data_IF_056462522696
#
_entry.id   IF_056462522696
#
_cell.length_a   1.000
_cell.length_b   1.000
_cell.length_c   1.000
_cell.angle_alpha   90.00
_cell.angle_beta   90.00
_cell.angle_gamma   90.00
#
_symmetry.space_group_name_H-M   'P 1'
#
loop_
_entity.id
_entity.type
_entity.pdbx_description
1 polymer ?
#
# COMPACT_ATOMS: atom_id res chain seq x y z
N UNK A 1 60.77 10.77 -50.00
CA UNK A 1 61.26 11.83 -49.35
C UNK A 1 60.35 12.39 -48.00
N UNK A 2 60.34 12.74 -47.13
CA UNK A 2 59.78 13.35 -45.99
C UNK A 2 59.13 12.16 -45.00
N UNK A 3 60.19 11.76 -44.19
CA UNK A 3 60.02 10.35 -43.25
C UNK A 3 59.35 11.38 -41.87
N UNK A 4 58.80 11.11 -40.68
CA UNK A 4 59.06 10.77 -39.30
C UNK A 4 57.55 10.24 -38.65
N UNK A 5 57.51 9.32 -37.99
CA UNK A 5 58.32 8.83 -37.03
C UNK A 5 57.22 8.65 -35.56
N UNK A 6 57.27 7.51 -34.92
CA UNK A 6 56.53 6.85 -33.84
C UNK A 6 57.19 7.71 -32.22
N UNK A 7 55.62 7.43 -31.88
CA UNK A 7 56.35 7.83 -29.99
C UNK A 7 55.17 6.56 -29.23
N UNK A 8 55.26 5.87 -28.70
CA UNK A 8 54.70 4.39 -27.74
C UNK A 8 55.42 4.47 -26.29
N UNK A 9 54.25 4.22 -25.73
CA UNK A 9 54.22 4.42 -24.23
C UNK A 9 53.12 3.74 -23.32
N UNK A 10 53.06 2.68 -23.70
CA UNK A 10 53.03 1.18 -22.62
C UNK A 10 52.72 1.58 -20.96
N UNK A 11 51.62 0.59 -20.63
CA UNK A 11 51.50 -0.25 -19.72
C UNK A 11 51.43 0.46 -18.09
N UNK A 12 50.64 -0.05 -17.19
CA UNK A 12 50.95 -0.88 -16.31
C UNK A 12 49.37 -1.74 -15.54
N UNK A 13 49.59 -3.11 -15.58
CA UNK A 13 48.95 -4.18 -15.17
C UNK A 13 48.99 -3.72 -13.13
N UNK A 14 47.91 -4.13 -12.65
CA UNK A 14 47.82 -5.09 -11.08
C UNK A 14 47.20 -6.32 -11.24
N UNK A 15 47.78 -7.41 -11.56
CA UNK A 15 47.53 -8.67 -11.00
C UNK A 15 47.58 -9.20 -9.11
N UNK A 16 47.26 -9.37 -8.07
CA UNK A 16 47.80 -10.74 -7.26
C UNK A 16 46.45 -10.68 -6.51
N UNK A 17 45.84 -12.03 -7.04
CA UNK A 17 46.07 -13.43 -6.39
C UNK A 17 45.67 -13.54 -4.64
N UNK A 18 44.89 -14.05 -4.32
CA UNK A 18 44.99 -15.36 -2.67
C UNK A 18 44.32 -16.80 -3.36
N UNK A 19 44.49 -17.64 -2.80
CA UNK A 19 43.76 -18.88 -3.26
C UNK A 19 43.68 -19.86 -1.72
N UNK A 20 42.69 -20.51 -1.87
CA UNK A 20 42.30 -21.45 -0.75
C UNK A 20 41.22 -21.95 -0.18
N UNK A 21 40.54 -22.54 -0.16
CA UNK A 21 40.32 -24.25 0.43
C UNK A 21 38.97 -24.70 0.30
N UNK A 22 39.45 -26.00 0.17
CA UNK A 22 37.99 -27.26 0.37
C UNK A 22 36.84 -26.85 1.02
N UNK A 23 35.50 -27.89 0.42
CA UNK A 23 34.61 -28.84 1.06
C UNK A 23 34.91 -28.81 2.37
N UNK A 24 33.42 -28.41 3.00
CA UNK A 24 33.04 -29.35 3.53
C UNK A 24 31.56 -29.49 3.63
N UNK A 25 30.82 -30.46 4.53
CA UNK A 25 29.60 -31.08 4.65
C UNK A 25 28.77 -30.69 5.46
N UNK A 26 27.74 -30.31 5.38
CA UNK A 26 26.44 -30.59 6.26
C UNK A 26 26.01 -29.69 7.53
N UNK A 27 25.01 -29.33 7.86
CA UNK A 27 24.34 -29.21 9.04
C UNK A 27 22.51 -28.22 8.65
N UNK A 28 21.78 -29.09 8.68
CA UNK A 28 20.18 -28.54 8.87
C UNK A 28 20.57 -27.87 10.15
N UNK A 29 19.20 -26.94 10.58
CA UNK A 29 18.42 -27.27 11.42
C UNK A 29 17.27 -26.62 10.71
N UNK A 30 16.21 -27.93 10.83
CA UNK A 30 14.80 -28.32 10.79
C UNK A 30 14.46 -27.28 12.37
N UNK A 31 13.58 -25.71 12.65
CA UNK A 31 13.13 -25.24 13.59
C UNK A 31 11.51 -24.93 12.47
N UNK A 32 10.48 -26.16 13.57
CA UNK A 32 9.48 -25.92 13.28
C UNK A 32 8.55 -24.84 14.11
N UNK A 33 7.61 -24.28 13.36
CA UNK A 33 6.21 -24.29 13.57
C UNK A 33 6.16 -23.97 15.11
N UNK A 34 6.21 -23.16 15.60
CA UNK A 34 4.78 -22.71 16.57
C UNK A 34 5.06 -21.31 17.17
N UNK A 35 3.77 -20.50 17.35
CA UNK A 35 3.87 -19.23 17.82
C UNK A 35 2.31 -18.82 18.08
N UNK A 36 1.81 -18.79 18.92
CA UNK A 36 0.13 -18.67 19.80
C UNK A 36 -0.18 -17.65 19.45
N UNK A 37 -0.71 -17.11 18.59
CA UNK A 37 -1.69 -15.77 19.01
C UNK A 37 -2.14 -15.98 20.52
N UNK A 38 -1.68 -14.76 21.32
CA UNK A 38 -2.94 -14.76 22.37
C UNK A 38 -2.44 -13.53 22.88
N UNK A 39 -3.82 -12.31 22.45
CA UNK A 39 -3.67 -11.07 22.45
C UNK A 39 -4.44 -10.96 23.34
N UNK A 40 -3.71 -10.51 24.60
CA UNK A 40 -4.94 -10.47 26.27
C UNK A 40 -4.93 -8.78 26.67
N UNK A 41 -6.36 -8.75 25.67
CA UNK A 41 -6.75 -7.42 26.08
C UNK A 41 -6.86 -6.66 27.42
N UNK A 42 -6.11 -6.09 28.20
CA UNK A 42 -6.54 -5.73 29.73
C UNK A 42 -7.01 -4.51 29.46
N UNK A 43 -8.44 -4.46 29.79
CA UNK A 43 -9.33 -3.33 29.84
C UNK A 43 -9.04 -2.90 31.30
N UNK A 44 -8.42 -1.75 31.02
CA UNK A 44 -8.04 -1.04 32.52
C UNK A 44 -9.38 0.57 32.51
N UNK A 45 -9.88 -0.07 33.31
CA UNK A 45 -11.14 0.84 33.80
C UNK A 45 -10.84 1.55 34.55
N UNK A 46 -10.31 2.92 34.47
CA UNK A 46 -10.27 4.11 34.98
C UNK A 46 -11.27 4.92 35.62
N UNK A 47 -12.30 4.72 36.45
CA UNK A 47 -13.12 5.63 37.37
C UNK A 47 -12.54 6.81 37.68
N UNK A 48 -13.11 7.77 37.01
CA UNK A 48 -13.40 9.10 37.17
C UNK A 48 -14.54 10.12 37.57
N UNK A 49 -15.38 10.27 38.78
CA UNK A 49 -16.00 10.97 38.73
C UNK A 49 -15.98 12.43 38.64
N UNK A 50 -16.70 13.63 38.31
CA UNK A 50 -16.93 14.90 38.23
C UNK A 50 -18.14 15.34 37.75
N UNK A 51 -19.06 15.96 38.00
CA UNK A 51 -19.93 17.24 38.46
C UNK A 51 -19.37 17.97 37.48
N UNK A 52 -20.36 18.97 36.55
CA UNK A 52 -22.04 19.60 36.88
C UNK A 52 -21.78 20.17 35.64
N UNK A 53 -23.34 20.38 35.00
CA UNK A 53 -23.84 21.53 34.61
C UNK A 53 -24.63 21.30 34.31
N UNK A 54 -26.14 22.35 34.63
CA UNK A 54 -27.44 22.76 34.58
C UNK A 54 -27.94 23.18 32.98
N UNK A 55 -29.08 22.77 32.64
CA UNK A 55 -30.31 24.22 31.96
C UNK A 55 -31.53 23.19 32.89
N UNK A 56 -32.39 24.05 32.47
CA UNK A 56 -33.73 24.74 33.15
C UNK A 56 -35.04 24.46 32.27
N UNK A 57 -36.15 23.99 33.14
CA UNK A 57 -37.39 24.71 33.15
C UNK A 57 -37.98 23.62 31.91
N UNK A 58 -39.48 23.47 31.69
CA UNK A 58 -40.88 23.69 32.59
C UNK A 58 -41.17 22.20 32.14
N UNK A 59 -42.68 21.81 32.71
CA UNK A 59 -43.79 22.40 33.55
C UNK A 59 -44.71 21.52 33.91
N UNK A 60 -45.43 22.14 35.05
CA UNK A 60 -46.13 21.51 35.78
C UNK A 60 -46.90 20.05 35.63
N UNK A 61 -47.59 19.04 36.61
CA UNK A 61 -48.78 19.04 36.76
C UNK A 61 -48.80 18.39 38.79
N UNK A 62 -50.04 19.55 38.88
CA UNK A 62 -50.57 18.82 40.45
C UNK A 62 -50.25 18.00 40.93
N UNK A 63 -49.99 17.94 42.08
CA UNK A 63 -50.02 17.22 43.51
C UNK A 63 -51.21 16.52 43.96
N UNK A 64 -51.59 15.26 43.96
CA UNK A 64 -52.55 14.74 45.47
C UNK A 64 -51.84 14.15 46.20
N UNK A 65 -51.52 14.60 47.18
CA UNK A 65 -51.03 13.69 48.49
C UNK A 65 -52.05 12.68 49.04
N UNK A 66 -51.68 11.61 49.06
CA UNK A 66 -52.17 10.60 50.28
C UNK A 66 -51.26 9.92 50.99
N UNK A 67 -50.78 10.33 52.31
CA UNK A 67 -50.25 9.83 53.82
C UNK A 67 -50.53 8.36 53.38
N UNK A 68 -49.98 7.54 52.79
CA UNK A 68 -49.41 6.29 53.71
C UNK A 68 -48.13 5.81 54.25
N UNK A 69 -47.84 5.57 55.00
CA UNK A 69 -46.67 5.06 56.31
C UNK A 69 -45.10 4.67 55.12
N UNK A 70 -44.66 4.76 55.32
CA UNK A 70 -42.76 4.88 54.89
C UNK A 70 -42.79 3.29 54.74
N UNK A 71 -43.48 2.61 53.63
CA UNK A 71 -42.98 1.22 53.33
C UNK A 71 -41.28 1.35 52.19
N UNK A 72 -40.22 1.12 52.86
CA UNK A 72 -39.04 1.04 51.83
C UNK A 72 -39.71 0.41 50.71
N UNK A 73 -40.11 0.89 49.82
CA UNK A 73 -40.09 0.45 48.43
C UNK A 73 -38.82 0.63 47.72
N UNK A 74 -38.37 -0.61 47.77
CA UNK A 74 -37.10 -0.73 47.21
C UNK A 74 -36.90 -0.37 45.75
N UNK A 75 -36.48 0.74 45.50
CA UNK A 75 -36.30 1.34 43.97
C UNK A 75 -35.75 0.13 42.65
N UNK A 76 -34.50 -0.18 43.14
CA UNK A 76 -34.25 -1.26 42.62
C UNK A 76 -35.50 -2.99 41.90
N UNK A 77 -36.02 -3.03 42.95
CA UNK A 77 -37.08 -3.86 42.68
C UNK A 77 -37.91 -3.45 41.58
N UNK A 78 -38.69 -2.59 41.70
CA UNK A 78 -39.76 -1.59 41.25
C UNK A 78 -39.41 -1.47 39.71
N UNK A 79 -38.09 -0.82 39.52
CA UNK A 79 -37.19 -0.54 38.22
C UNK A 79 -36.33 -1.95 37.87
N UNK A 80 -36.50 -2.82 38.15
CA UNK A 80 -35.33 -4.03 37.93
C UNK A 80 -36.14 -4.54 36.03
N UNK A 81 -37.44 -4.04 36.30
CA UNK A 81 -38.14 -4.96 34.47
C UNK A 81 -36.91 -3.48 33.56
N UNK A 82 -37.06 -2.32 34.15
CA UNK A 82 -36.42 -1.22 33.64
C UNK A 82 -35.32 -1.41 33.41
N UNK A 83 -34.24 -1.71 33.67
CA UNK A 83 -32.63 -2.12 34.09
C UNK A 83 -32.56 -3.24 33.16
N UNK A 84 -33.34 -3.85 33.19
CA UNK A 84 -32.96 -5.55 32.38
C UNK A 84 -33.01 -5.13 30.89
N UNK A 85 -34.39 -4.50 30.46
CA UNK A 85 -35.16 -4.18 29.35
C UNK A 85 -34.02 -2.75 28.97
N UNK A 86 -33.61 -1.94 29.40
CA UNK A 86 -32.00 -0.65 29.19
C UNK A 86 -30.90 -1.41 28.68
N UNK A 87 -30.91 -2.73 29.42
CA UNK A 87 -29.07 -3.10 29.28
C UNK A 87 -29.43 -3.86 28.13
N UNK A 88 -30.65 -4.94 28.03
CA UNK A 88 -30.45 -5.39 26.34
C UNK A 88 -30.78 -4.79 25.33
N UNK A 89 -31.72 -3.68 25.20
CA UNK A 89 -31.59 -2.38 24.59
C UNK A 89 -30.15 -1.84 23.92
N UNK A 90 -29.56 -1.41 25.15
CA UNK A 90 -28.02 -0.92 24.44
C UNK A 90 -27.32 -2.00 24.28
N UNK A 91 -27.63 -3.33 24.50
CA UNK A 91 -26.91 -4.68 23.65
C UNK A 91 -27.32 -4.53 22.36
N UNK A 92 -28.51 -4.60 22.20
CA UNK A 92 -29.09 -4.43 20.35
C UNK A 92 -28.57 -3.73 19.66
N UNK A 93 -28.96 -2.04 20.57
CA UNK A 93 -28.23 -0.52 19.94
C UNK A 93 -26.90 -1.03 19.02
N UNK A 94 -25.69 -1.66 20.38
CA UNK A 94 -24.39 -1.49 20.42
C UNK A 94 -24.42 -2.73 18.80
N UNK A 95 -25.23 -4.25 19.13
CA UNK A 95 -24.93 -4.93 18.07
C UNK A 95 -25.27 -4.62 16.69
N UNK A 96 -26.10 -3.74 16.70
CA UNK A 96 -26.79 -2.79 14.90
C UNK A 96 -25.31 -1.85 14.95
N UNK A 97 -24.74 -1.03 15.82
CA UNK A 97 -24.08 -0.47 15.31
C UNK A 97 -22.76 -0.78 14.92
N UNK A 98 -22.34 -1.69 15.52
CA UNK A 98 -21.43 -2.98 14.90
C UNK A 98 -21.62 -3.71 13.47
N UNK A 99 -23.09 -4.42 13.53
CA UNK A 99 -23.22 -4.65 12.06
C UNK A 99 -23.11 -3.46 10.89
N UNK A 100 -23.34 -2.42 11.28
CA UNK A 100 -23.49 -1.38 10.14
C UNK A 100 -22.07 -1.46 10.28
N UNK A 101 -21.87 -1.29 10.97
CA UNK A 101 -19.81 -0.83 11.15
C UNK A 101 -19.08 -1.49 9.98
N UNK A 102 -19.49 -3.08 10.11
CA UNK A 102 -18.67 -4.03 9.52
C UNK A 102 -19.57 -4.09 7.77
N UNK A 103 -20.64 -3.84 7.79
CA UNK A 103 -21.41 -3.85 6.29
C UNK A 103 -20.76 -2.66 5.67
N UNK A 104 -20.33 -1.79 6.27
CA UNK A 104 -19.80 -0.54 5.31
C UNK A 104 -18.35 -0.56 4.96
N UNK A 105 -17.78 -1.58 6.28
CA UNK A 105 -16.49 -1.65 5.75
C UNK A 105 -16.17 -2.55 4.65
N UNK A 106 -17.02 -3.63 4.83
CA UNK A 106 -17.13 -4.63 3.54
C UNK A 106 -17.36 -3.86 2.41
N UNK A 107 -18.45 -3.09 2.27
CA UNK A 107 -18.99 -2.60 0.64
C UNK A 107 -17.93 -1.50 0.65
N UNK A 108 -16.94 -1.15 1.48
CA UNK A 108 -15.73 0.03 0.68
C UNK A 108 -14.80 -0.83 0.31
N UNK A 109 -14.56 -2.31 1.26
CA UNK A 109 -13.71 -3.33 0.15
C UNK A 109 -13.78 -3.73 -0.93
N UNK A 110 -15.24 -3.92 -0.98
CA UNK A 110 -16.10 -4.38 -2.50
C UNK A 110 -15.49 -3.09 -3.37
N UNK A 111 -15.75 -1.64 -2.94
CA UNK A 111 -15.82 -0.84 -3.76
C UNK A 111 -14.17 -0.66 -4.20
N UNK A 112 -13.68 -0.90 -3.41
CA UNK A 112 -11.76 -0.61 -3.72
C UNK A 112 -11.40 -2.16 -4.60
N UNK A 113 -11.94 -3.08 -4.37
CA UNK A 113 -11.83 -4.17 -5.43
C UNK A 113 -12.07 -4.54 -6.37
N UNK A 114 -12.91 -3.74 -6.85
CA UNK A 114 -14.12 -3.77 -8.08
C UNK A 114 -13.50 -2.32 -8.86
N UNK A 115 -12.47 -1.67 -8.44
CA UNK A 115 -11.71 -0.52 -8.96
C UNK A 115 -10.65 -0.86 -8.93
N UNK A 116 -9.94 -1.49 -8.67
CA UNK A 116 -8.31 -1.84 -8.51
C UNK A 116 -8.26 -2.33 -9.67
N UNK A 117 -6.85 -2.35 -10.44
CA UNK A 117 -6.43 -3.24 -11.63
C UNK A 117 -6.02 -4.16 -10.77
N UNK A 118 -4.93 -4.54 -9.83
CA UNK A 118 -4.82 -5.82 -8.94
C UNK A 118 -5.10 -5.70 -7.67
N UNK A 119 -5.25 -7.03 -7.19
CA UNK A 119 -5.97 -7.72 -5.86
C UNK A 119 -4.95 -7.03 -4.45
N UNK A 120 -5.25 -6.37 -3.53
CA UNK A 120 -4.04 -6.40 -2.72
C UNK A 120 -3.40 -7.85 -2.32
N UNK A 121 -3.93 -9.14 -2.56
CA UNK A 121 -3.12 -10.08 -2.36
C UNK A 121 -2.11 -10.49 -3.99
N UNK A 122 -2.91 -10.00 -4.55
CA UNK A 122 -1.97 -10.09 -5.68
C UNK A 122 -1.12 -9.30 -5.92
N UNK A 123 -1.03 -8.39 -5.30
CA UNK A 123 0.46 -7.09 -4.72
C UNK A 123 1.37 -7.88 -4.03
N UNK A 124 1.10 -8.43 -3.20
CA UNK A 124 1.85 -8.84 -2.36
C UNK A 124 2.32 -10.64 -2.89
N UNK A 125 2.03 -10.95 -3.57
CA UNK A 125 2.32 -12.61 -4.30
C UNK A 125 3.39 -11.47 -5.36
N UNK A 126 2.98 -10.29 -6.13
CA UNK A 126 3.99 -9.61 -7.07
C UNK A 126 5.26 -9.42 -6.78
N UNK A 127 4.98 -9.46 -5.40
CA UNK A 127 6.23 -8.49 -4.36
C UNK A 127 7.14 -9.91 -4.02
N UNK A 128 5.64 -10.57 -4.14
CA UNK A 128 6.75 -11.88 -3.34
C UNK A 128 7.69 -12.86 -4.39
N UNK A 129 7.00 -12.77 -5.48
CA UNK A 129 7.83 -13.43 -6.82
C UNK A 129 8.92 -12.80 -6.90
N UNK A 130 8.73 -11.30 -6.94
CA UNK A 130 9.79 -10.42 -7.17
C UNK A 130 10.68 -9.63 -6.06
N UNK A 131 10.96 -10.80 -4.97
CA UNK A 131 11.46 -10.34 -3.52
C UNK A 131 13.43 -10.20 -3.78
N UNK A 132 13.84 -10.67 -5.47
CA UNK A 132 15.70 -10.78 -5.41
C UNK A 132 14.97 -8.89 -6.63
N UNK A 133 13.92 -8.04 -6.44
CA UNK A 133 14.24 -6.77 -6.96
C UNK A 133 14.35 -6.11 -5.76
N UNK A 134 15.60 -5.63 -5.30
CA UNK A 134 16.08 -4.63 -4.06
C UNK A 134 15.98 -3.15 -4.34
N UNK A 135 15.74 -2.57 -3.19
CA UNK A 135 16.07 -1.48 -3.49
C UNK A 135 17.47 -0.63 -4.40
N UNK A 136 18.32 -1.62 -3.77
CA UNK A 136 19.54 -1.36 -5.05
C UNK A 136 19.79 -1.99 -5.98
N UNK A 137 19.03 -2.88 -6.57
CA UNK A 137 19.34 -3.48 -8.12
C UNK A 137 18.09 -1.85 -8.38
N UNK A 138 16.97 -1.84 -7.76
CA UNK A 138 15.96 -0.91 -8.69
C UNK A 138 16.63 0.56 -8.91
N UNK A 139 17.67 1.04 -8.09
CA UNK A 139 18.44 2.43 -8.31
C UNK A 139 19.31 2.44 -9.58
N UNK A 140 20.01 0.97 -9.41
CA UNK A 140 21.14 0.48 -10.58
C UNK A 140 20.03 0.70 -12.19
N UNK A 141 19.11 0.18 -11.87
CA UNK A 141 17.90 -0.19 -13.31
C UNK A 141 17.93 1.32 -13.68
N UNK A 142 17.56 2.09 -12.61
CA UNK A 142 17.24 3.68 -13.21
C UNK A 142 18.65 4.10 -13.62
N UNK A 143 19.32 4.11 -13.38
CA UNK A 143 21.20 4.98 -13.50
C UNK A 143 21.26 4.11 -14.80
N UNK A 144 21.75 3.23 -15.13
CA UNK A 144 21.51 2.38 -16.17
C UNK A 144 20.44 2.83 -17.67
N UNK A 145 19.44 2.87 -17.45
CA UNK A 145 18.41 3.53 -18.43
C UNK A 145 18.56 4.89 -18.70
N UNK A 146 18.53 5.48 -18.99
CA UNK A 146 19.46 6.90 -19.56
C UNK A 146 17.94 7.64 -20.37
N UNK A 147 17.04 6.98 -20.97
CA UNK A 147 16.23 7.58 -21.93
C UNK A 147 14.97 8.29 -20.88
N UNK A 148 14.51 9.56 -21.43
CA UNK A 148 13.89 10.50 -21.61
C UNK A 148 12.26 9.53 -21.36
N UNK A 149 12.31 9.24 -22.92
CA UNK A 149 10.65 8.35 -23.16
C UNK A 149 11.31 7.27 -23.73
N UNK A 150 10.49 6.16 -24.04
CA UNK A 150 10.24 5.08 -24.03
C UNK A 150 8.71 4.34 -24.04
N UNK A 151 8.99 3.04 -24.89
CA UNK A 151 7.80 1.86 -25.34
C UNK A 151 8.16 0.82 -24.35
N UNK A 152 6.61 0.26 -24.22
CA UNK A 152 6.81 -0.82 -22.92
C UNK A 152 8.08 -2.01 -23.53
N UNK A 153 7.87 -2.31 -24.39
CA UNK A 153 8.69 -3.45 -24.52
C UNK A 153 9.81 -3.37 -24.64
N UNK A 154 10.12 -1.94 -25.00
CA UNK A 154 11.76 -1.44 -24.53
C UNK A 154 12.13 -1.50 -23.16
N UNK A 155 11.18 -0.32 -22.10
CA UNK A 155 11.34 -0.99 -20.80
C UNK A 155 11.87 -2.07 -20.66
N UNK A 156 10.86 -3.19 -21.21
CA UNK A 156 11.03 -4.36 -20.31
C UNK A 156 12.61 -5.80 -20.67
N UNK A 157 13.06 -4.99 -21.93
CA UNK A 157 14.29 -5.37 -22.37
C UNK A 157 14.92 -4.79 -21.89
N UNK A 158 15.10 -3.58 -21.51
CA UNK A 158 16.19 -2.79 -20.71
C UNK A 158 16.53 -3.43 -19.30
N UNK A 159 14.95 -3.87 -18.76
CA UNK A 159 15.21 -4.10 -17.37
C UNK A 159 15.65 -5.79 -17.50
N UNK A 160 15.10 -5.81 -18.36
CA UNK A 160 15.94 -7.25 -18.18
C UNK A 160 17.58 -7.85 -18.71
N UNK A 161 17.73 -6.65 -19.54
CA UNK A 161 18.95 -6.88 -19.85
C UNK A 161 20.23 -6.33 -18.42
N UNK A 162 19.68 -5.17 -17.48
CA UNK A 162 20.30 -4.60 -16.81
C UNK A 162 20.23 -5.47 -15.34
N UNK A 163 19.11 -6.72 -15.20
CA UNK A 163 19.18 -7.48 -14.35
C UNK A 163 19.62 -8.63 -14.33
N UNK A 164 19.91 -8.66 -15.77
CA UNK A 164 20.84 -10.41 -16.44
C UNK A 164 22.39 -10.26 -16.23
N UNK A 165 22.59 -9.14 -16.39
CA UNK A 165 23.97 -8.15 -16.20
C UNK A 165 24.57 -8.40 -15.03
N UNK A 166 23.62 -8.22 -13.55
CA UNK A 166 23.72 -8.18 -12.57
C UNK A 166 23.67 -9.64 -11.82
N UNK A 167 23.05 -10.46 -11.98
CA UNK A 167 22.67 -11.67 -11.27
C UNK A 167 22.70 -12.69 -12.07
N UNK A 168 23.37 -12.26 -13.78
CA UNK A 168 23.08 -13.83 -14.43
C UNK A 168 22.10 -14.36 -15.08
N UNK A 169 21.81 -14.99 -16.63
CA UNK A 169 21.12 -14.96 -16.65
C UNK A 169 19.96 -15.70 -16.44
N UNK A 170 19.68 -16.33 -15.03
CA UNK A 170 18.82 -16.98 -14.84
C UNK A 170 17.89 -16.19 -14.13
N UNK A 171 18.24 -14.71 -14.08
CA UNK A 171 17.77 -13.97 -13.15
C UNK A 171 16.82 -13.06 -14.07
N UNK A 172 15.19 -13.30 -14.00
CA UNK A 172 14.35 -12.81 -14.57
C UNK A 172 13.12 -12.05 -13.43
N UNK A 173 13.21 -10.85 -13.26
CA UNK A 173 11.70 -10.21 -12.88
C UNK A 173 10.62 -11.03 -13.38
N UNK A 174 9.70 -11.73 -12.80
CA UNK A 174 8.10 -11.91 -13.42
C UNK A 174 7.84 -10.34 -13.44
N UNK A 175 8.19 -9.37 -14.40
CA UNK A 175 7.10 -8.48 -14.63
C UNK A 175 6.19 -9.01 -15.54
N UNK A 176 5.79 -10.10 -15.23
CA UNK A 176 4.42 -10.93 -15.93
C UNK A 176 3.04 -10.48 -15.92
N UNK A 177 2.25 -10.61 -15.94
CA UNK A 177 0.74 -10.57 -16.16
C UNK A 177 0.28 -9.60 -15.53
N UNK A 178 0.53 -9.65 -14.13
CA UNK A 178 0.11 -8.59 -13.39
C UNK A 178 0.40 -7.33 -13.31
N UNK A 179 1.84 -6.71 -13.84
CA UNK A 179 2.06 -5.54 -14.28
C UNK A 179 1.95 -5.08 -15.63
N UNK A 180 1.36 -5.78 -16.65
CA UNK A 180 0.84 -6.12 -18.06
C UNK A 180 -0.58 -5.44 -17.47
N UNK A 181 -1.01 -6.00 -16.94
CA UNK A 181 -2.84 -5.55 -16.52
C UNK A 181 -2.41 -4.50 -16.14
N UNK A 182 -1.67 -3.76 -14.83
CA UNK A 182 -1.85 -2.24 -14.42
C UNK A 182 -1.09 -1.61 -15.57
N UNK A 183 -0.06 -2.03 -16.43
CA UNK A 183 0.13 -0.51 -17.40
C UNK A 183 -0.94 -0.56 -18.55
N UNK A 184 -1.09 -1.69 -18.80
CA UNK A 184 -3.09 -1.50 -19.99
C UNK A 184 -3.94 -1.31 -19.02
N UNK A 185 -4.08 -1.03 -18.00
CA UNK A 185 -5.40 -0.16 -17.05
C UNK A 185 -4.64 1.40 -17.29
N UNK A 186 -3.37 1.53 -16.96
CA UNK A 186 -2.91 3.08 -16.49
C UNK A 186 -2.66 3.65 -18.37
N UNK A 187 -2.78 2.87 -19.14
CA UNK A 187 -2.62 3.52 -20.53
C UNK A 187 -3.82 3.72 -20.99
N UNK A 188 -4.76 2.81 -20.68
CA UNK A 188 -6.40 2.97 -21.27
C UNK A 188 -6.87 4.21 -20.53
N UNK A 189 -6.63 4.77 -19.89
CA UNK A 189 -7.68 5.57 -19.16
C UNK A 189 -6.62 7.42 -19.94
N UNK A 190 -5.53 7.10 -20.69
CA UNK A 190 -4.90 7.87 -21.57
C UNK A 190 -5.47 8.05 -22.92
N UNK A 191 -5.85 7.39 -23.14
CA UNK A 191 -6.21 6.26 -24.46
C UNK A 191 -5.15 6.16 -25.09
N UNK A 192 -4.14 5.58 -24.29
CA UNK A 192 -2.57 4.82 -24.81
C UNK A 192 -2.45 3.62 -25.12
N UNK A 193 -1.42 3.13 -25.85
CA UNK A 193 -0.97 1.88 -26.02
C UNK A 193 0.02 1.63 -25.24
N UNK A 194 0.66 0.35 -25.30
CA UNK A 194 1.89 -0.22 -24.83
C UNK A 194 3.33 0.05 -25.98
N UNK A 195 2.62 0.47 -27.17
CA UNK A 195 3.18 0.80 -28.33
C UNK A 195 3.63 2.21 -28.22
N UNK A 196 3.24 3.29 -27.70
CA UNK A 196 3.06 4.58 -27.36
C UNK A 196 4.23 4.97 -26.58
N UNK A 197 5.03 5.49 -26.72
CA UNK A 197 6.16 6.31 -26.21
C UNK A 197 5.85 7.41 -24.74
N UNK A 198 6.27 7.05 -23.34
CA UNK A 198 5.86 7.21 -22.34
C UNK A 198 6.82 8.36 -21.81
N UNK A 199 6.72 8.90 -20.69
CA UNK A 199 8.25 9.55 -20.09
C UNK A 199 8.50 8.26 -19.33
N UNK A 200 9.59 8.19 -19.05
CA UNK A 200 10.38 7.11 -18.00
C UNK A 200 9.74 6.86 -16.84
N UNK A 201 9.48 7.74 -15.95
CA UNK A 201 8.82 7.59 -14.91
C UNK A 201 7.50 7.18 -14.58
N UNK A 202 7.29 7.22 -15.95
CA UNK A 202 5.75 6.08 -15.26
C UNK A 202 5.92 5.39 -15.45
N UNK A 203 7.03 4.57 -16.23
CA UNK A 203 7.46 3.07 -16.13
C UNK A 203 8.04 2.65 -14.73
N UNK A 204 8.89 4.20 -14.30
CA UNK A 204 9.36 3.44 -12.82
C UNK A 204 8.51 3.35 -11.61
N UNK A 205 7.39 4.28 -12.17
CA UNK A 205 6.19 4.43 -10.84
C UNK A 205 5.54 2.55 -10.81
N UNK A 206 5.21 2.36 -12.25
CA UNK A 206 4.35 0.94 -12.35
C UNK A 206 5.68 -0.07 -12.04
N UNK A 207 6.81 -0.20 -12.06
CA UNK A 207 7.59 -1.15 -11.75
C UNK A 207 7.73 -1.13 -9.74
N UNK A 208 7.60 0.46 -9.56
CA UNK A 208 7.96 0.33 -8.02
C UNK A 208 6.98 -0.66 -7.22
N UNK A 209 5.95 -0.94 -7.93
CA UNK A 209 4.66 -1.56 -7.58
C UNK A 209 5.18 -3.12 -6.88
N UNK A 210 6.08 -3.87 -7.64
CA UNK A 210 6.64 -4.72 -7.89
C UNK A 210 7.46 -4.74 -6.67
N UNK A 211 8.56 -4.01 -6.57
CA UNK A 211 9.51 -3.51 -5.87
C UNK A 211 9.05 -3.98 -3.95
N UNK A 212 9.94 -4.95 -3.66
CA UNK A 212 9.79 -5.61 -2.30
C UNK A 212 10.41 -4.76 -1.11
N UNK A 213 9.53 -3.23 -0.97
CA UNK A 213 10.28 -2.48 0.47
C UNK A 213 8.73 -2.04 0.79
N UNK A 214 8.80 -1.23 1.92
CA UNK A 214 8.09 -0.56 2.36
C UNK A 214 7.38 0.77 1.79
N UNK A 215 6.13 1.01 1.37
CA UNK A 215 5.60 2.43 0.88
C UNK A 215 6.49 3.56 0.90
N UNK A 216 6.85 3.82 2.50
CA UNK A 216 7.39 4.91 2.35
C UNK A 216 8.74 4.61 1.70
N UNK A 217 9.38 3.86 1.71
CA UNK A 217 10.64 3.27 0.90
C UNK A 217 10.89 3.95 -0.79
N UNK A 218 9.82 3.16 -0.82
CA UNK A 218 9.22 3.23 -2.64
C UNK A 218 8.89 4.80 -2.79
N UNK A 219 8.31 5.63 -2.31
CA UNK A 219 8.28 7.11 -2.50
C UNK A 219 8.83 7.46 -2.31
N UNK A 220 10.32 7.34 -1.22
CA UNK A 220 11.34 8.32 -0.98
C UNK A 220 12.41 7.52 -2.48
N UNK A 221 12.21 6.37 -2.82
CA UNK A 221 13.59 5.94 -4.24
C UNK A 221 12.75 6.88 -5.56
N UNK A 222 11.47 6.63 -6.02
CA UNK A 222 11.20 7.35 -6.92
C UNK A 222 11.31 9.06 -6.89
N UNK A 223 11.41 9.50 -5.05
CA UNK A 223 11.76 11.00 -5.59
C UNK A 223 13.12 11.26 -5.81
N UNK A 224 14.12 10.09 -5.35
CA UNK A 224 15.47 10.00 -5.76
C UNK A 224 15.59 10.01 -7.23
N UNK A 225 14.81 9.36 -7.65
CA UNK A 225 14.97 9.08 -9.72
C UNK A 225 14.63 10.72 -10.22
N UNK A 226 13.71 11.08 -9.37
CA UNK A 226 13.32 12.74 -9.73
C UNK A 226 15.02 13.88 -9.54
N UNK A 227 15.13 13.88 -8.57
CA UNK A 227 16.15 14.52 -7.86
C UNK A 227 17.70 14.05 -9.03
N UNK A 228 17.62 12.78 -9.17
CA UNK A 228 19.23 12.55 -9.74
C UNK A 228 18.79 12.34 -11.09
N UNK A 229 17.73 12.95 -11.81
CA UNK A 229 17.79 13.37 -13.19
C UNK A 229 17.59 14.58 -13.57
N UNK A 230 17.15 15.48 -12.50
CA UNK A 230 16.64 16.51 -12.41
C UNK A 230 17.94 17.61 -11.43
N UNK A 231 18.11 18.77 -12.20
CA UNK A 231 18.90 20.18 -11.45
C UNK A 231 18.21 20.04 -10.30
N UNK A 232 16.94 20.65 -10.15
CA UNK A 232 15.97 21.30 -9.22
C UNK A 232 14.46 20.50 -9.76
N UNK A 233 13.96 19.74 -8.62
CA UNK A 233 12.21 19.20 -8.48
C UNK A 233 11.54 20.26 -8.25
N UNK A 234 10.26 20.26 -9.47
CA UNK A 234 9.72 21.67 -9.21
C UNK A 234 8.54 20.78 -8.57
N UNK A 235 7.12 21.33 -8.20
CA UNK A 235 6.11 20.87 -8.02
C UNK A 235 5.23 20.55 -9.31
N UNK A 236 5.61 20.62 -10.13
CA UNK A 236 5.03 19.43 -11.39
C UNK A 236 5.64 18.50 -11.33
N UNK A 237 6.87 18.38 -11.02
CA UNK A 237 7.44 16.75 -11.53
C UNK A 237 6.92 16.11 -10.45
N UNK A 238 6.54 16.77 -8.89
CA UNK A 238 6.10 15.67 -7.53
C UNK A 238 4.67 15.46 -8.24
N UNK A 239 4.18 16.36 -8.40
CA UNK A 239 2.44 16.47 -9.42
C UNK A 239 2.32 15.58 -10.38
N UNK A 240 3.21 14.75 -11.00
CA UNK A 240 3.39 14.57 -12.07
C UNK A 240 3.17 12.42 -11.61
N UNK A 241 4.85 12.78 -10.98
CA UNK A 241 5.02 11.65 -10.10
C UNK A 241 3.35 10.96 -9.88
N UNK A 242 3.10 11.84 -8.40
CA UNK A 242 1.42 11.73 -7.95
C UNK A 242 0.14 11.27 -8.82
N UNK A 243 0.64 11.53 -10.10
CA UNK A 243 -0.84 11.69 -10.87
C UNK A 243 -0.71 10.16 -11.26
N UNK A 244 0.92 9.64 -11.73
CA UNK A 244 1.47 8.27 -12.13
C UNK A 244 1.10 6.93 -11.15
N UNK A 245 1.42 7.33 -9.47
CA UNK A 245 0.79 6.64 -8.60
C UNK A 245 -0.27 6.16 -8.99
N UNK A 246 -1.19 7.41 -8.77
CA UNK A 246 -2.60 7.10 -8.69
C UNK A 246 -2.89 6.19 -9.84
N UNK A 247 -2.83 6.63 -11.26
CA UNK A 247 -2.99 5.71 -12.13
C UNK A 247 -2.71 4.10 -12.02
N UNK A 248 -1.51 4.34 -11.32
CA UNK A 248 -0.91 2.69 -11.36
C UNK A 248 -1.82 1.93 -9.81
N UNK A 249 -2.03 2.99 -8.93
CA UNK A 249 -2.28 2.51 -7.84
C UNK A 249 -3.87 2.13 -7.64
N UNK A 250 -4.51 2.99 -7.94
CA UNK A 250 -6.15 3.19 -7.45
C UNK A 250 -7.07 3.79 -8.49
N UNK A 251 -8.33 2.97 -9.05
CA UNK A 251 -9.08 3.26 -10.08
C UNK A 251 -8.82 3.04 -11.68
N UNK A 252 -9.39 1.95 -11.42
CA UNK A 252 -9.61 1.84 -13.09
C UNK A 252 -11.15 2.33 -13.08
N UNK A 253 -11.40 3.87 -13.97
CA UNK A 253 -12.68 4.72 -13.95
C UNK A 253 -13.37 3.98 -14.55
N UNK A 254 -14.23 3.16 -13.32
CA UNK A 254 -15.24 2.54 -14.32
C UNK A 254 -16.62 3.39 -13.71
N UNK A 255 -16.88 3.86 -14.84
CA UNK A 255 -18.67 4.38 -15.67
C UNK A 255 -18.36 5.87 -15.15
N UNK A 256 -18.00 6.70 -16.34
CA UNK A 256 -19.17 7.62 -17.10
C UNK A 256 -20.26 7.22 -17.28
N UNK A 257 -21.44 6.61 -16.81
CA UNK A 257 -22.74 6.35 -16.93
C UNK A 257 -23.80 5.99 -15.41
N UNK A 258 -23.92 6.45 -14.91
CA UNK A 258 -25.39 6.47 -13.85
C UNK A 258 -26.00 7.73 -13.47
N UNK A 259 -26.05 9.00 -13.66
CA UNK A 259 -26.58 9.36 -13.54
C UNK A 259 -27.41 10.05 -14.46
N UNK A 260 -28.60 9.39 -14.57
CA UNK A 260 -29.59 9.30 -15.61
C UNK A 260 -30.58 8.96 -14.96
N UNK A 261 -31.10 9.37 -13.81
CA UNK A 261 -32.96 8.80 -13.89
C UNK A 261 -33.29 10.61 -13.51
N UNK A 262 -33.50 11.40 -14.29
CA UNK A 262 -34.73 12.41 -15.02
C UNK A 262 -35.53 11.60 -15.87
N UNK A 263 -37.14 11.65 -15.06
CA UNK A 263 -38.58 11.68 -15.44
C UNK A 263 -39.08 10.51 -15.79
N UNK A 264 -39.66 9.95 -15.36
CA UNK A 264 -41.53 9.88 -15.75
C UNK A 264 -41.60 9.57 -14.31
#
# INVERSE_FOLDING_TARGET
MASRSLVFTKTKSYLLRRVGASVERAAAPHLLFSRPFLCTFAVRCSSSSSSTASIASAEEAKATTLNKTPVKSNVFLDNLGAIFLSSIGLLIAYLVRSYMNTNKRNAIRDDIETQAALDPLEIDDLRFANAQLTPDVFRKLITEVADEEMTYPAFVEAVRRVMSSMKGPAFTVELGHLIDRVIVAALQKHNRTTLDAMPVEFWWVALSLALNSSTPERIQILYQVLQGRRERVTLQDVTRIVDYLQDTSIRMCGRKGACGLEGR
#
